data_IF_202506701786
#
_entry.id   IF_202506701786
#
_cell.length_a   1.000
_cell.length_b   1.000
_cell.length_c   1.000
_cell.angle_alpha   90.00
_cell.angle_beta   90.00
_cell.angle_gamma   90.00
#
_symmetry.space_group_name_H-M   'P 1'
#
loop_
_entity.id
_entity.type
_entity.pdbx_description
1 polymer ?
#
# COMPACT_ATOMS: atom_id res chain seq x y z
N UNK A 1 -22.22 2.27 68.51
CA UNK A 1 -23.40 3.35 68.42
C UNK A 1 -23.12 4.11 67.54
N UNK A 2 -23.85 3.35 66.61
CA UNK A 2 -23.96 4.12 64.89
C UNK A 2 -25.17 4.44 64.68
N UNK A 3 -25.50 5.39 64.32
CA UNK A 3 -26.87 6.23 64.02
C UNK A 3 -27.27 5.96 62.02
N UNK A 4 -27.91 5.18 61.84
CA UNK A 4 -28.66 5.03 60.83
C UNK A 4 -29.60 6.20 60.66
N UNK A 5 -29.25 7.06 59.80
CA UNK A 5 -30.02 8.65 59.35
C UNK A 5 -30.33 7.81 58.20
N UNK A 6 -31.66 7.67 58.36
CA UNK A 6 -32.73 7.31 56.76
C UNK A 6 -33.43 8.82 56.00
N UNK A 7 -32.90 8.88 54.99
CA UNK A 7 -32.85 9.84 54.07
C UNK A 7 -34.41 9.27 53.32
N UNK A 8 -35.83 9.87 53.75
CA UNK A 8 -36.84 9.75 52.53
C UNK A 8 -36.25 10.75 52.04
N UNK A 9 -36.88 10.33 50.71
CA UNK A 9 -36.96 11.15 49.28
C UNK A 9 -38.43 10.90 49.12
N UNK A 10 -38.93 12.04 48.52
CA UNK A 10 -40.25 12.72 48.32
C UNK A 10 -40.55 12.44 47.06
N UNK A 11 -41.95 11.46 46.92
CA UNK A 11 -42.35 10.75 46.08
C UNK A 11 -43.09 11.64 44.86
N UNK A 12 -42.52 12.70 45.05
CA UNK A 12 -43.21 13.52 43.84
C UNK A 12 -42.00 14.37 42.38
N UNK A 13 -41.41 13.12 42.43
CA UNK A 13 -39.83 13.12 41.35
C UNK A 13 -40.12 12.01 40.34
N UNK A 14 -41.06 11.18 40.79
CA UNK A 14 -41.19 9.96 39.68
C UNK A 14 -41.40 10.01 38.21
N UNK A 15 -42.11 11.43 38.07
CA UNK A 15 -42.71 11.08 36.48
C UNK A 15 -42.20 12.47 35.78
N UNK A 16 -40.70 12.45 35.87
CA UNK A 16 -39.76 13.53 34.98
C UNK A 16 -38.50 12.48 34.01
N UNK A 17 -38.23 11.68 33.94
CA UNK A 17 -37.26 10.82 33.28
C UNK A 17 -37.73 10.15 32.37
N UNK A 18 -39.44 9.95 31.56
CA UNK A 18 -39.68 9.51 30.68
C UNK A 18 -39.84 9.42 29.25
N UNK A 19 -39.15 11.07 28.74
CA UNK A 19 -39.26 11.58 27.74
C UNK A 19 -37.70 12.07 26.86
N UNK A 20 -37.01 11.02 27.48
CA UNK A 20 -35.61 11.65 26.71
C UNK A 20 -34.96 9.87 26.00
N UNK A 21 -36.36 9.07 25.37
CA UNK A 21 -35.49 7.71 25.01
C UNK A 21 -35.39 7.96 23.31
N UNK A 22 -35.64 9.02 22.82
CA UNK A 22 -36.54 8.93 21.10
C UNK A 22 -35.92 9.38 19.90
N UNK A 23 -34.27 9.96 20.48
CA UNK A 23 -33.77 10.66 19.67
C UNK A 23 -32.10 9.72 19.53
N UNK A 24 -32.18 8.44 19.22
CA UNK A 24 -30.70 7.74 19.05
C UNK A 24 -31.04 7.09 17.47
N UNK A 25 -30.63 8.65 16.89
CA UNK A 25 -30.20 8.28 15.41
C UNK A 25 -28.87 7.57 15.45
N UNK A 26 -29.50 6.13 14.60
CA UNK A 26 -28.13 5.39 14.44
C UNK A 26 -27.31 5.98 13.51
N UNK A 27 -26.08 6.94 14.09
CA UNK A 27 -25.34 7.56 13.14
C UNK A 27 -24.62 6.56 12.87
N UNK A 28 -24.65 5.98 11.18
CA UNK A 28 -24.25 5.13 10.79
C UNK A 28 -22.94 5.24 10.64
N UNK A 29 -21.55 4.10 11.46
CA UNK A 29 -20.52 4.53 11.12
C UNK A 29 -19.93 4.35 9.68
N UNK A 30 -19.48 5.56 9.44
CA UNK A 30 -19.23 5.93 7.50
C UNK A 30 -17.82 4.97 7.34
N UNK A 31 -17.91 4.06 6.23
CA UNK A 31 -17.07 2.71 6.02
C UNK A 31 -15.72 3.86 5.78
N UNK A 32 -14.77 2.92 5.79
CA UNK A 32 -13.23 3.11 5.88
C UNK A 32 -12.94 4.05 4.36
N UNK A 33 -13.58 3.85 3.33
CA UNK A 33 -13.09 4.38 2.13
C UNK A 33 -14.12 6.21 2.19
N UNK A 34 -15.21 5.81 2.91
CA UNK A 34 -15.79 7.11 3.25
C UNK A 34 -15.48 8.54 4.52
N UNK A 35 -14.99 7.39 5.23
CA UNK A 35 -14.13 8.65 5.89
C UNK A 35 -12.30 9.14 5.63
N UNK A 36 -11.88 8.19 4.33
CA UNK A 36 -10.88 9.13 3.82
C UNK A 36 -11.61 9.86 3.04
N UNK A 37 -12.29 9.46 2.05
CA UNK A 37 -13.09 10.77 0.98
C UNK A 37 -13.38 11.92 1.30
N UNK A 38 -14.06 12.05 2.89
CA UNK A 38 -14.31 13.00 3.79
C UNK A 38 -12.89 13.89 4.13
N UNK A 39 -11.74 12.94 4.51
CA UNK A 39 -10.43 13.39 4.79
C UNK A 39 -9.34 14.04 3.67
N UNK A 40 -9.99 13.60 2.56
CA UNK A 40 -9.16 14.12 1.37
C UNK A 40 -10.00 15.37 0.92
N UNK A 41 -11.11 16.07 1.22
CA UNK A 41 -12.51 16.58 0.65
C UNK A 41 -11.78 17.82 1.92
N UNK A 42 -11.72 17.44 2.93
CA UNK A 42 -11.23 18.65 4.03
C UNK A 42 -10.00 19.05 3.78
N UNK A 43 -8.88 18.46 3.28
CA UNK A 43 -7.47 18.70 3.21
C UNK A 43 -7.29 19.31 1.23
N UNK A 44 -8.38 19.60 1.03
CA UNK A 44 -8.77 20.28 -0.51
C UNK A 44 -7.92 19.03 -1.64
N UNK A 45 -8.15 18.18 -1.20
CA UNK A 45 -7.84 16.96 -2.65
C UNK A 45 -9.38 16.70 -2.79
N UNK A 46 -9.40 16.39 -3.85
CA UNK A 46 -10.72 15.43 -4.14
C UNK A 46 -9.71 13.59 -4.78
N UNK A 47 -10.93 12.82 -4.21
CA UNK A 47 -10.77 11.50 -5.02
C UNK A 47 -10.50 11.05 -6.08
N UNK A 48 -9.75 10.75 -6.71
CA UNK A 48 -10.07 10.27 -8.03
C UNK A 48 -10.43 9.10 -8.05
N UNK A 49 -11.11 8.85 -9.27
CA UNK A 49 -11.68 8.08 -9.52
C UNK A 49 -10.65 6.30 -9.97
N UNK A 50 -10.45 5.69 -9.10
CA UNK A 50 -9.81 4.44 -9.52
C UNK A 50 -10.30 3.34 -10.25
N UNK A 51 -9.86 2.35 -10.30
CA UNK A 51 -10.09 1.38 -11.56
C UNK A 51 -8.90 -0.35 -10.63
N UNK A 52 -9.80 -1.02 -11.40
CA UNK A 52 -9.68 -2.30 -10.59
C UNK A 52 -7.98 -2.60 -10.84
N UNK A 53 -7.04 -3.03 -10.84
CA UNK A 53 -5.83 -3.52 -10.96
C UNK A 53 -4.92 -4.39 -9.98
N UNK A 54 -4.83 -5.80 -10.71
CA UNK A 54 -4.89 -6.85 -10.31
C UNK A 54 -4.20 -8.10 -10.59
N UNK A 55 -3.66 -8.98 -10.43
CA UNK A 55 -3.37 -10.05 -11.16
C UNK A 55 -2.18 -11.06 -10.90
N UNK A 56 -1.24 -11.61 -11.23
CA UNK A 56 0.11 -12.59 -10.71
C UNK A 56 1.32 -12.56 -11.43
N UNK A 57 2.29 -12.30 -10.42
CA UNK A 57 3.97 -12.91 -10.55
C UNK A 57 3.99 -14.35 -10.41
N UNK A 58 4.89 -14.65 -11.86
CA UNK A 58 6.03 -15.40 -10.98
C UNK A 58 7.41 -15.46 -11.60
N UNK A 59 8.08 -15.96 -10.65
CA UNK A 59 9.56 -15.96 -11.13
C UNK A 59 10.24 -16.97 -11.66
N UNK A 60 10.74 -17.47 -12.79
CA UNK A 60 11.21 -18.17 -13.59
C UNK A 60 10.21 -19.44 -13.67
N UNK A 61 8.81 -18.85 -13.78
CA UNK A 61 7.54 -20.18 -14.22
C UNK A 61 7.26 -20.88 -13.16
N UNK A 62 7.44 -20.27 -11.59
CA UNK A 62 7.22 -20.80 -10.63
C UNK A 62 6.57 -19.70 -9.66
N UNK A 63 5.82 -19.83 -8.90
CA UNK A 63 5.42 -18.92 -7.47
C UNK A 63 6.61 -18.17 -6.79
N UNK A 64 6.32 -16.94 -6.64
CA UNK A 64 7.55 -16.45 -6.25
C UNK A 64 8.07 -16.68 -4.57
N UNK A 65 9.45 -16.99 -4.14
CA UNK A 65 9.57 -17.47 -2.69
C UNK A 65 9.49 -16.29 -1.87
N UNK A 66 8.37 -16.00 -1.38
CA UNK A 66 8.31 -15.04 -0.44
C UNK A 66 7.70 -15.64 1.16
N UNK A 67 8.12 -14.80 1.93
CA UNK A 67 8.55 -15.13 3.44
C UNK A 67 8.48 -13.67 4.37
N UNK A 68 7.96 -13.64 5.42
CA UNK A 68 7.40 -12.37 6.05
C UNK A 68 9.10 -11.32 5.66
N UNK A 69 10.64 -11.62 5.64
CA UNK A 69 11.84 -10.91 5.44
C UNK A 69 11.95 -11.04 4.33
N UNK A 70 11.35 -11.44 3.00
CA UNK A 70 11.41 -11.22 1.78
C UNK A 70 10.06 -11.14 0.79
N UNK A 71 9.66 -10.21 1.34
CA UNK A 71 8.07 -9.91 0.63
C UNK A 71 8.43 -9.53 -1.02
N UNK A 72 7.76 -9.89 -1.93
CA UNK A 72 7.70 -9.83 -3.25
C UNK A 72 6.95 -8.51 -3.44
N UNK A 73 7.44 -7.03 -3.76
CA UNK A 73 6.81 -5.57 -3.95
C UNK A 73 6.85 -5.76 -5.33
N UNK A 74 5.02 -5.14 -5.54
CA UNK A 74 4.67 -4.60 -6.91
C UNK A 74 4.47 -2.97 -6.79
N UNK A 75 4.92 -2.29 -8.38
CA UNK A 75 5.23 -1.12 -7.74
C UNK A 75 4.46 -0.50 -9.23
N UNK A 76 3.67 0.47 -9.02
CA UNK A 76 3.13 1.35 -10.18
C UNK A 76 3.83 2.83 -9.97
N UNK A 77 4.45 2.91 -11.59
CA UNK A 77 5.48 4.39 -11.72
C UNK A 77 4.64 5.13 -12.44
N UNK A 78 3.84 5.80 -12.45
CA UNK A 78 3.37 6.80 -13.09
C UNK A 78 4.37 8.13 -14.16
N UNK A 79 5.22 7.41 -14.94
CA UNK A 79 6.06 8.45 -15.54
C UNK A 79 6.02 9.97 -16.00
N UNK A 80 4.61 10.12 -16.03
CA UNK A 80 4.07 11.67 -16.10
C UNK A 80 3.77 12.72 -15.25
N UNK A 81 4.07 12.03 -13.84
CA UNK A 81 3.68 11.94 -12.61
C UNK A 81 5.06 11.49 -11.48
N UNK A 82 6.36 11.73 -12.16
CA UNK A 82 7.11 10.84 -11.13
C UNK A 82 7.11 11.06 -9.66
N UNK A 83 7.58 10.25 -8.89
CA UNK A 83 7.52 10.60 -7.43
C UNK A 83 8.74 11.73 -7.14
N UNK A 84 8.34 12.94 -6.41
CA UNK A 84 9.34 13.68 -5.86
C UNK A 84 9.60 13.29 -4.48
N UNK A 85 11.12 13.70 -3.76
CA UNK A 85 11.22 13.36 -2.93
C UNK A 85 11.02 11.92 -2.18
N UNK A 86 10.50 12.14 -1.19
CA UNK A 86 9.99 11.47 -0.44
C UNK A 86 8.87 10.32 -0.72
N UNK A 87 8.25 10.78 -1.66
CA UNK A 87 6.93 10.06 -2.29
C UNK A 87 7.67 8.74 -2.74
N UNK A 88 6.65 8.02 -2.53
CA UNK A 88 6.76 6.01 -2.93
C UNK A 88 5.69 6.16 -4.58
N UNK A 89 5.87 5.50 -5.37
CA UNK A 89 5.09 5.17 -6.80
C UNK A 89 4.08 4.46 -5.76
N UNK A 90 3.14 4.18 -6.08
CA UNK A 90 2.00 3.16 -5.87
C UNK A 90 2.17 1.93 -5.55
N UNK A 91 2.12 1.30 -4.48
CA UNK A 91 2.79 0.35 -3.90
C UNK A 91 1.71 -0.84 -3.79
N UNK A 92 2.31 -2.64 -4.01
CA UNK A 92 1.38 -3.53 -3.34
C UNK A 92 2.63 -4.61 -2.69
N UNK A 93 2.10 -5.67 -2.30
CA UNK A 93 2.72 -6.71 -1.84
C UNK A 93 1.94 -8.17 -2.73
N UNK A 94 2.99 -8.75 -3.11
CA UNK A 94 2.19 -10.34 -3.32
C UNK A 94 1.94 -11.29 -2.69
N UNK A 95 1.18 -12.13 -2.15
CA UNK A 95 0.70 -13.01 -1.26
C UNK A 95 1.76 -14.29 -1.56
N UNK A 96 1.35 -15.13 -1.20
CA UNK A 96 2.26 -16.64 -1.31
C UNK A 96 2.30 -17.30 -2.65
N UNK A 97 1.40 -17.12 -3.49
CA UNK A 97 0.73 -17.65 -4.64
C UNK A 97 1.56 -16.79 -5.86
N UNK A 98 1.83 -15.27 -5.40
CA UNK A 98 2.36 -14.17 -6.54
C UNK A 98 1.55 -13.55 -6.74
N UNK A 99 -0.06 -13.55 -6.26
CA UNK A 99 -1.47 -12.37 -6.78
C UNK A 99 -0.72 -11.36 -5.91
N UNK A 100 -1.19 -9.97 -6.47
CA UNK A 100 -0.94 -8.77 -5.75
C UNK A 100 -2.45 -7.95 -6.52
N UNK A 101 -2.71 -7.08 -5.65
CA UNK A 101 -3.61 -6.33 -5.74
C UNK A 101 -3.68 -5.34 -5.57
N UNK A 102 -4.08 -3.96 -5.78
CA UNK A 102 -3.79 -2.48 -5.83
C UNK A 102 -4.72 -2.25 -4.89
N UNK A 103 -4.71 -1.09 -3.96
CA UNK A 103 -5.12 -0.31 -3.12
C UNK A 103 -4.73 1.31 -3.01
N UNK A 104 -5.75 1.94 -3.26
CA UNK A 104 -5.62 3.17 -3.22
C UNK A 104 -6.30 4.05 -2.11
N UNK A 105 -8.06 3.67 -1.53
CA UNK A 105 -8.40 4.38 -1.29
C UNK A 105 -9.16 3.23 -0.08
N UNK A 106 -9.67 1.89 -0.64
CA UNK A 106 -10.13 0.60 0.01
C UNK A 106 -9.79 -0.59 -0.33
N UNK A 107 -9.77 -1.70 0.03
CA UNK A 107 -9.13 -2.82 -0.29
C UNK A 107 -9.94 -3.19 -1.78
N UNK A 108 -8.69 -3.16 -2.43
CA UNK A 108 -9.43 -4.14 -3.52
C UNK A 108 -9.72 -2.77 -4.70
N UNK A 109 -9.48 -2.01 -4.13
CA UNK A 109 -10.39 -0.68 -5.20
C UNK A 109 -9.28 -0.21 -6.42
N UNK A 110 -8.40 -0.76 -6.40
CA UNK A 110 -7.15 -0.32 -7.94
C UNK A 110 -6.64 1.15 -7.68
N UNK A 111 -6.15 1.50 -8.71
CA UNK A 111 -5.26 2.77 -9.08
C UNK A 111 -6.23 4.03 -9.77
N UNK A 112 -5.68 4.89 -9.92
CA UNK A 112 -5.81 6.13 -10.76
C UNK A 112 -6.38 5.41 -11.69
N UNK A 113 -7.32 5.69 -12.55
CA UNK A 113 -7.12 5.56 -14.41
C UNK A 113 -5.36 6.05 -15.07
N UNK A 114 -4.67 5.95 -15.69
CA UNK A 114 -3.43 6.45 -16.31
C UNK A 114 -2.87 5.14 -16.56
N UNK A 115 -1.32 5.79 -17.69
CA UNK A 115 -0.84 5.05 -18.09
C UNK A 115 0.98 4.69 -16.35
N UNK A 116 1.27 3.32 -16.58
CA UNK A 116 2.01 2.84 -15.21
C UNK A 116 3.31 2.33 -16.02
N UNK A 117 4.54 2.58 -15.41
CA UNK A 117 5.05 1.40 -15.61
C UNK A 117 5.35 0.53 -14.61
N UNK A 118 5.34 -0.99 -14.62
CA UNK A 118 5.02 -1.58 -13.56
C UNK A 118 6.71 -2.37 -13.20
N UNK A 119 6.87 -2.27 -12.24
CA UNK A 119 8.51 -2.83 -11.33
C UNK A 119 8.25 -3.35 -9.95
N UNK A 120 9.10 -4.23 -9.97
CA UNK A 120 9.40 -5.43 -8.69
C UNK A 120 10.17 -4.99 -8.14
N UNK A 121 10.35 -5.75 -6.89
CA UNK A 121 11.41 -5.53 -5.65
C UNK A 121 11.39 -6.99 -4.89
N UNK A 122 12.20 -7.64 -4.77
CA UNK A 122 12.54 -8.17 -3.23
C UNK A 122 13.61 -8.18 -2.42
N UNK A 123 12.93 -7.34 -1.62
CA UNK A 123 14.48 -6.87 -0.29
C UNK A 123 14.47 -8.42 0.21
N UNK A 124 16.24 -8.39 0.14
CA UNK A 124 16.24 -9.78 0.95
C UNK A 124 16.29 -9.20 2.36
N UNK A 125 16.39 -9.66 3.48
CA UNK A 125 16.91 -9.45 5.27
C UNK A 125 18.69 -9.33 5.35
N UNK A 126 19.09 -10.06 4.40
CA UNK A 126 20.03 -9.84 4.50
C UNK A 126 20.92 -8.82 3.31
N UNK A 127 20.39 -7.71 3.45
CA UNK A 127 20.66 -6.96 1.81
C UNK A 127 20.44 -7.29 0.85
N UNK A 128 19.80 -6.44 -0.54
CA UNK A 128 19.78 -6.68 -1.82
C UNK A 128 18.39 -7.08 -1.87
N UNK A 129 18.37 -7.24 -3.16
CA UNK A 129 17.39 -7.81 -4.01
C UNK A 129 17.46 -9.40 -4.55
N UNK A 130 16.15 -9.88 -4.30
CA UNK A 130 15.72 -10.91 -4.67
C UNK A 130 15.75 -11.59 -6.58
N UNK A 131 15.63 -10.25 -6.95
CA UNK A 131 15.40 -10.22 -8.35
C UNK A 131 16.48 -9.86 -8.71
N UNK A 132 17.65 -9.49 -8.20
CA UNK A 132 18.93 -9.25 -8.84
C UNK A 132 18.65 -7.35 -8.94
N UNK A 133 18.16 -6.78 -8.89
CA UNK A 133 17.83 -5.46 -9.43
C UNK A 133 17.16 -5.61 -11.00
N UNK A 134 16.97 -6.16 -11.46
CA UNK A 134 16.41 -6.70 -12.48
C UNK A 134 15.14 -5.95 -13.05
N UNK A 135 14.20 -5.59 -12.08
CA UNK A 135 12.74 -5.14 -12.58
C UNK A 135 12.86 -3.93 -11.77
N UNK A 136 13.44 -3.44 -11.24
CA UNK A 136 13.02 -1.84 -9.99
C UNK A 136 13.67 -0.69 -10.89
N UNK A 137 13.88 -0.69 -12.14
CA UNK A 137 13.96 0.67 -12.83
C UNK A 137 13.17 1.01 -13.82
N UNK A 138 12.44 2.24 -13.77
CA UNK A 138 11.30 2.51 -14.40
C UNK A 138 11.91 2.88 -16.22
N UNK A 139 13.28 3.08 -16.26
CA UNK A 139 13.58 3.69 -17.68
C UNK A 139 14.28 2.43 -17.87
N UNK A 140 14.63 1.30 -17.86
CA UNK A 140 14.08 -0.09 -18.51
C UNK A 140 13.40 -1.28 -18.29
N UNK A 141 12.58 -1.11 -17.46
CA UNK A 141 11.22 -1.50 -17.87
C UNK A 141 10.32 -0.74 -18.66
N UNK A 142 10.44 0.60 -18.61
CA UNK A 142 9.90 0.99 -19.59
C UNK A 142 9.53 1.01 -20.88
N UNK A 143 10.98 0.57 -21.17
CA UNK A 143 11.43 0.04 -22.64
C UNK A 143 11.16 -1.05 -23.24
N UNK A 144 10.38 -2.65 -22.16
CA UNK A 144 9.44 -3.61 -22.24
C UNK A 144 7.92 -3.02 -22.51
N UNK A 145 7.47 -3.65 -23.67
CA UNK A 145 5.72 -3.59 -23.64
C UNK A 145 4.93 -3.98 -22.43
N UNK A 146 5.41 -5.53 -22.39
CA UNK A 146 4.72 -6.47 -21.21
C UNK A 146 4.99 -5.24 -19.71
N UNK A 147 5.71 -4.42 -19.12
CA UNK A 147 5.89 -4.16 -18.01
C UNK A 147 5.16 -2.62 -18.34
N UNK A 148 4.71 -1.88 -19.56
CA UNK A 148 3.61 -0.71 -19.93
C UNK A 148 2.19 -1.03 -19.87
N UNK A 149 1.56 -0.49 -18.97
CA UNK A 149 0.10 -0.48 -18.53
C UNK A 149 -0.40 0.51 -18.81
N UNK A 150 -2.19 0.37 -19.62
CA UNK A 150 -2.46 1.20 -19.71
C UNK A 150 -3.97 0.93 -19.03
N UNK A 151 -4.25 1.49 -17.54
CA UNK A 151 -5.71 1.47 -16.70
C UNK A 151 -6.68 2.29 -17.54
N UNK A 152 -7.68 1.50 -17.87
CA UNK A 152 -9.24 2.02 -17.95
C UNK A 152 -10.43 1.57 -17.61
N UNK A 153 -11.59 2.08 -17.39
CA UNK A 153 -12.61 1.44 -17.15
C UNK A 153 -12.99 0.38 -18.28
N UNK A 154 -13.21 -0.64 -17.88
CA UNK A 154 -13.86 -1.14 -16.05
C UNK A 154 -12.62 -1.58 -15.52
N UNK A 155 -11.62 -1.58 -15.89
CA UNK A 155 -9.85 -2.32 -15.32
C UNK A 155 -9.86 -3.74 -15.64
N UNK A 156 -8.80 -4.12 -15.50
CA UNK A 156 -8.05 -5.42 -15.36
C UNK A 156 -7.58 -6.02 -14.33
N UNK A 157 -7.92 -7.31 -13.89
CA UNK A 157 -7.84 -7.78 -12.95
C UNK A 157 -6.93 -9.52 -13.05
N UNK A 158 -6.17 -9.58 -14.35
CA UNK A 158 -5.80 -11.06 -14.76
C UNK A 158 -4.20 -10.48 -15.31
N UNK A 159 -3.84 -9.52 -15.16
CA UNK A 159 -2.68 -9.48 -15.10
C UNK A 159 -1.30 -10.38 -14.81
N UNK A 160 -0.78 -10.76 -15.96
CA UNK A 160 0.54 -11.92 -15.56
C UNK A 160 2.08 -11.13 -15.85
N UNK A 161 2.65 -11.74 -14.43
CA UNK A 161 3.76 -11.22 -14.92
C UNK A 161 4.73 -12.21 -14.58
N UNK A 162 5.55 -12.87 -15.76
CA UNK A 162 6.92 -13.88 -15.55
C UNK A 162 8.02 -13.26 -15.62
N UNK A 163 8.96 -12.99 -14.39
CA UNK A 163 9.60 -12.64 -13.92
C UNK A 163 11.62 -13.89 -14.60
N UNK A 164 12.29 -13.45 -15.33
CA UNK A 164 13.01 -14.49 -15.70
C UNK A 164 14.30 -14.27 -14.57
N UNK A 165 14.82 -14.55 -13.75
CA UNK A 165 15.86 -13.73 -12.73
C UNK A 165 17.10 -14.92 -13.41
N UNK A 166 16.61 -16.70 -13.83
CA UNK A 166 18.03 -17.37 -13.56
C UNK A 166 19.07 -17.20 -14.55
N UNK A 167 20.20 -16.85 -14.17
CA UNK A 167 21.41 -17.08 -14.98
C UNK A 167 21.80 -15.79 -15.38
N UNK A 168 20.93 -14.78 -14.87
CA UNK A 168 21.10 -12.92 -14.91
C UNK A 168 21.91 -12.88 -14.05
N UNK A 169 23.07 -11.80 -14.21
CA UNK A 169 23.69 -11.37 -13.50
C UNK A 169 23.18 -9.96 -12.65
N UNK A 170 23.23 -9.72 -11.12
CA UNK A 170 22.63 -8.77 -10.47
C UNK A 170 22.96 -7.75 -11.31
N UNK A 171 22.13 -6.50 -11.36
CA UNK A 171 22.29 -5.13 -11.61
C UNK A 171 22.61 -3.80 -10.48
N UNK A 172 23.94 -3.65 -10.43
CA UNK A 172 24.86 -3.20 -9.92
C UNK A 172 23.99 -1.78 -9.86
N UNK A 173 23.26 -0.80 -8.47
CA UNK A 173 22.51 0.15 -8.76
C UNK A 173 24.14 1.47 -8.58
N UNK A 174 23.91 2.27 -9.57
CA UNK A 174 24.57 2.99 -9.40
C UNK A 174 24.60 3.96 -8.00
N UNK A 175 24.22 4.08 -7.18
CA UNK A 175 24.68 4.64 -5.78
C UNK A 175 25.10 4.11 -4.58
N UNK A 176 25.46 2.53 -4.78
CA UNK A 176 25.64 1.81 -3.21
C UNK A 176 27.04 1.58 -3.79
N UNK A 177 28.24 2.09 -4.54
CA UNK A 177 29.61 2.49 -4.48
C UNK A 177 29.78 3.85 -4.18
N UNK A 178 28.92 4.94 -3.48
CA UNK A 178 29.60 5.74 -2.94
C UNK A 178 29.64 5.60 -1.25
N UNK A 179 28.98 4.74 -0.75
CA UNK A 179 28.66 4.67 0.47
C UNK A 179 29.93 4.07 1.47
N UNK A 180 30.16 3.05 0.52
CA UNK A 180 31.30 2.13 0.70
C UNK A 180 32.90 2.24 0.99
N UNK A 181 33.36 3.47 0.22
CA UNK A 181 34.80 4.06 -0.03
C UNK A 181 34.66 4.91 1.23
N UNK A 182 34.32 5.70 1.99
CA UNK A 182 33.83 6.42 3.03
C UNK A 182 34.38 6.33 4.52
N UNK A 183 34.12 5.09 4.83
CA UNK A 183 34.45 4.51 5.63
C UNK A 183 36.00 3.37 6.25
N UNK A 184 36.86 3.48 5.46
CA UNK A 184 38.55 3.02 5.49
C UNK A 184 39.46 4.51 5.46
N UNK A 185 39.51 4.77 6.79
CA UNK A 185 40.74 5.59 7.37
C UNK A 185 40.49 6.06 8.79
N UNK A 186 40.44 5.67 9.53
CA UNK A 186 40.47 6.41 10.93
C UNK A 186 41.81 5.86 11.60
N UNK A 187 43.07 6.06 11.26
CA UNK A 187 44.32 5.63 11.43
C UNK A 187 44.11 6.13 13.21
N UNK A 188 44.45 5.50 13.98
CA UNK A 188 44.88 5.39 15.27
C UNK A 188 46.20 6.08 15.41
N UNK A 189 46.79 7.33 15.73
CA UNK A 189 48.00 7.75 15.94
C UNK A 189 47.45 7.67 17.90
#
# INVERSE_FOLDING_TARGET
MLRRNGFCLPREWAFLCLAILGAGGCSRVPTESEALKKSLEVNGRSAQSVVKFSGTVTVDNQPPAIDRRNPLFVFAYDPKNPPKGRQQPFATRCDKNGHFEFNTYGSGDGLPAGSYIVLFAQPKAAGGDGLNNLYNDPDKNGKEERFRIELSRPGKTDWAFDLAVAGKDPVTSPGEHAVTAARGKKKRG
#
